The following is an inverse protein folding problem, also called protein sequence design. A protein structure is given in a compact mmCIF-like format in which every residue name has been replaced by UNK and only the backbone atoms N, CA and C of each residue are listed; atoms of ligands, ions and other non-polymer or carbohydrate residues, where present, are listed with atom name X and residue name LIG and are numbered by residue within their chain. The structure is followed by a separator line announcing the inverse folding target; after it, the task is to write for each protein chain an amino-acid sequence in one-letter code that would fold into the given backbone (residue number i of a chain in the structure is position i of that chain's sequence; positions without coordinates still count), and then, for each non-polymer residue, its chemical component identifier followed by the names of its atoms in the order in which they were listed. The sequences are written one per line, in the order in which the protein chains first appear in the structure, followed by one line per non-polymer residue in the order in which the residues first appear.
data_IF_512610698301
#
_entry.id   IF_512610698301
#
_cell.length_a   1.000
_cell.length_b   1.000
_cell.length_c   1.000
_cell.angle_alpha   90.00
_cell.angle_beta   90.00
_cell.angle_gamma   90.00
#
_symmetry.space_group_name_H-M   'P 1'
#
loop_
_entity.id
_entity.type
_entity.pdbx_description
1 polymer ?
#
# COMPACT_ATOMS: atom_id res chain seq x y z
N UNK A 1 -17.31 -26.07 -32.35
CA UNK A 1 -18.06 -25.29 -32.96
C UNK A 1 -18.14 -23.88 -33.08
N UNK A 2 -17.17 -23.26 -33.42
CA UNK A 2 -16.97 -21.56 -33.26
C UNK A 2 -17.55 -21.15 -34.35
N UNK A 3 -18.60 -20.29 -33.58
CA UNK A 3 -19.28 -19.38 -34.37
C UNK A 3 -18.82 -17.81 -34.41
N UNK A 4 -18.11 -18.22 -35.80
CA UNK A 4 -17.32 -17.00 -36.43
C UNK A 4 -18.38 -15.90 -37.08
N UNK A 5 -18.18 -14.62 -36.31
CA UNK A 5 -19.16 -13.83 -37.41
C UNK A 5 -18.64 -13.51 -38.61
N UNK A 6 -19.79 -13.24 -39.44
CA UNK A 6 -19.69 -13.04 -40.88
C UNK A 6 -19.23 -11.82 -41.09
N UNK A 7 -18.20 -11.82 -41.84
CA UNK A 7 -17.28 -10.47 -42.30
C UNK A 7 -17.92 -9.29 -42.71
N UNK A 8 -18.38 -8.60 -41.99
CA UNK A 8 -19.17 -6.89 -42.26
C UNK A 8 -20.12 -6.52 -41.24
N UNK A 9 -20.18 -8.01 -40.47
CA UNK A 9 -21.26 -7.21 -39.42
C UNK A 9 -20.58 -6.95 -38.03
N UNK A 10 -21.08 -5.72 -37.22
CA UNK A 10 -20.39 -5.26 -36.47
C UNK A 10 -20.79 -6.62 -35.54
N UNK A 11 -19.63 -6.73 -34.44
CA UNK A 11 -20.06 -7.40 -32.79
C UNK A 11 -20.59 -6.68 -32.15
N UNK A 12 -21.87 -7.87 -31.76
CA UNK A 12 -22.87 -7.20 -31.12
C UNK A 12 -22.16 -6.54 -29.64
N UNK A 13 -22.92 -5.12 -29.67
CA UNK A 13 -21.75 -4.57 -28.67
C UNK A 13 -21.61 -5.38 -27.29
N UNK A 14 -20.66 -5.57 -27.29
CA UNK A 14 -19.76 -6.51 -26.10
C UNK A 14 -19.78 -5.20 -24.78
N UNK A 15 -20.80 -5.32 -24.10
CA UNK A 15 -21.12 -5.24 -22.73
C UNK A 15 -19.69 -4.22 -22.14
N UNK A 16 -19.24 -2.93 -22.54
CA UNK A 16 -17.59 -2.74 -21.63
C UNK A 16 -17.51 -2.57 -20.28
N UNK A 17 -16.94 -3.61 -20.23
CA UNK A 17 -16.16 -3.61 -18.54
C UNK A 17 -15.98 -2.20 -17.86
N UNK A 18 -15.80 -1.57 -18.94
CA UNK A 18 -15.75 0.27 -18.25
C UNK A 18 -16.87 0.52 -17.84
N UNK A 19 -18.39 0.07 -18.65
CA UNK A 19 -19.20 0.60 -18.33
C UNK A 19 -19.55 0.31 -16.99
N UNK A 20 -19.39 -1.24 -16.11
CA UNK A 20 -19.62 -1.14 -15.06
C UNK A 20 -18.86 -0.61 -13.97
N UNK A 21 -17.55 -0.22 -14.26
CA UNK A 21 -16.81 0.38 -13.92
C UNK A 21 -17.14 2.17 -13.16
N UNK A 22 -17.66 2.22 -14.55
CA UNK A 22 -18.10 3.86 -14.32
C UNK A 22 -19.02 3.67 -13.89
N UNK A 23 -19.99 2.81 -14.26
CA UNK A 23 -21.70 3.19 -13.13
C UNK A 23 -21.09 2.64 -11.51
N UNK A 24 -20.43 1.56 -11.26
CA UNK A 24 -19.82 1.93 -9.49
C UNK A 24 -19.40 3.04 -9.37
N UNK A 25 -18.48 3.28 -9.74
CA UNK A 25 -17.99 4.78 -9.58
C UNK A 25 -18.36 5.84 -9.71
N UNK A 26 -19.75 5.91 -10.16
CA UNK A 26 -20.55 7.22 -10.37
C UNK A 26 -22.33 6.94 -9.34
N UNK A 27 -21.94 5.41 -8.75
CA UNK A 27 -22.67 5.34 -7.54
C UNK A 27 -21.90 5.09 -6.26
N UNK A 28 -20.41 5.57 -6.31
CA UNK A 28 -19.63 5.67 -5.09
C UNK A 28 -19.56 4.16 -4.18
N UNK A 29 -19.88 2.61 -5.39
CA UNK A 29 -19.96 1.33 -4.65
C UNK A 29 -18.58 0.50 -5.14
N UNK A 30 -18.72 -0.16 -4.59
CA UNK A 30 -17.46 -1.77 -5.64
C UNK A 30 -18.08 -2.30 -6.73
N UNK A 31 -17.26 -2.59 -7.98
CA UNK A 31 -18.19 -3.57 -8.96
C UNK A 31 -18.64 -4.63 -8.29
N UNK A 32 -18.64 -5.29 -7.00
CA UNK A 32 -18.87 -6.85 -6.48
C UNK A 32 -20.21 -6.03 -5.97
N UNK A 33 -20.51 -4.74 -5.11
CA UNK A 33 -21.39 -4.42 -4.50
C UNK A 33 -22.50 -4.03 -5.79
N UNK A 34 -21.97 -3.25 -7.02
CA UNK A 34 -22.75 -3.47 -8.03
C UNK A 34 -23.35 -4.65 -9.01
N UNK A 35 -22.93 -5.77 -8.09
CA UNK A 35 -23.33 -7.04 -9.19
C UNK A 35 -24.04 -7.34 -7.89
N UNK A 36 -24.32 -7.46 -6.57
CA UNK A 36 -25.06 -7.73 -5.46
C UNK A 36 -26.50 -6.82 -5.97
N UNK A 37 -26.14 -5.27 -5.98
CA UNK A 37 -26.93 -4.33 -6.20
C UNK A 37 -28.36 -5.10 -7.60
N UNK A 38 -28.02 -5.21 -8.60
CA UNK A 38 -28.38 -5.58 -10.09
C UNK A 38 -28.84 -7.14 -9.78
N UNK A 39 -28.46 -8.15 -9.04
CA UNK A 39 -29.16 -8.92 -9.22
C UNK A 39 -30.03 -8.89 -8.35
N UNK A 40 -30.11 -8.43 -7.15
CA UNK A 40 -31.61 -8.04 -6.50
C UNK A 40 -32.32 -7.17 -7.19
N UNK A 41 -32.01 -6.02 -7.92
CA UNK A 41 -33.28 -5.70 -8.41
C UNK A 41 -33.48 -6.48 -9.63
N UNK A 42 -33.05 -7.34 -10.53
CA UNK A 42 -33.62 -7.99 -11.59
C UNK A 42 -34.21 -9.11 -11.10
N UNK A 43 -33.83 -10.05 -10.30
CA UNK A 43 -34.16 -10.75 -9.39
C UNK A 43 -35.47 -10.77 -8.27
N UNK A 44 -35.61 -9.48 -7.89
CA UNK A 44 -36.57 -9.21 -6.41
C UNK A 44 -35.78 -9.96 -5.21
N UNK A 45 -34.78 -10.61 -5.22
CA UNK A 45 -34.17 -11.48 -3.90
C UNK A 45 -33.09 -11.38 -3.59
N UNK A 46 -32.74 -11.64 -2.17
CA UNK A 46 -30.89 -11.99 -2.25
C UNK A 46 -30.35 -12.62 -2.98
N UNK A 47 -29.20 -12.29 -3.50
CA UNK A 47 -28.27 -13.31 -4.56
C UNK A 47 -27.69 -14.41 -3.56
N UNK A 48 -27.81 -15.54 -4.10
CA UNK A 48 -26.75 -16.62 -3.46
C UNK A 48 -25.58 -16.34 -3.91
N UNK A 49 -25.06 -15.58 -2.34
CA UNK A 49 -23.23 -15.40 -2.83
C UNK A 49 -22.49 -16.34 -3.38
N UNK A 50 -22.26 -17.72 -3.67
CA UNK A 50 -21.47 -18.64 -4.26
C UNK A 50 -21.72 -18.56 -5.89
N UNK A 51 -23.38 -18.35 -6.25
CA UNK A 51 -23.39 -17.38 -7.93
C UNK A 51 -23.13 -16.32 -8.02
N UNK A 52 -23.02 -15.52 -7.45
CA UNK A 52 -22.27 -14.13 -6.88
C UNK A 52 -21.13 -14.06 -7.29
N UNK A 53 -20.52 -14.63 -6.71
CA UNK A 53 -18.99 -15.21 -6.71
C UNK A 53 -18.50 -15.52 -8.30
N UNK A 54 -19.33 -16.28 -8.60
CA UNK A 54 -19.28 -16.91 -9.91
C UNK A 54 -18.88 -16.42 -11.17
N UNK A 55 -20.46 -15.58 -10.68
CA UNK A 55 -20.59 -15.09 -12.06
C UNK A 55 -19.64 -13.59 -11.92
N UNK A 56 -18.95 -12.74 -10.94
CA UNK A 56 -18.15 -11.36 -10.97
C UNK A 56 -16.69 -12.30 -11.26
N UNK A 57 -16.56 -13.99 -10.74
CA UNK A 57 -15.07 -14.02 -11.11
C UNK A 57 -15.24 -14.39 -13.08
N UNK A 58 -16.03 -14.59 -13.33
CA UNK A 58 -16.30 -14.78 -15.00
C UNK A 58 -16.26 -13.41 -15.69
N UNK A 59 -16.75 -12.94 -15.04
CA UNK A 59 -16.53 -11.35 -15.36
C UNK A 59 -14.86 -10.60 -15.63
N UNK A 60 -14.18 -11.22 -14.52
CA UNK A 60 -12.79 -10.62 -14.14
C UNK A 60 -11.86 -11.39 -15.18
N UNK A 61 -12.28 -12.88 -15.24
CA UNK A 61 -11.28 -13.11 -15.96
C UNK A 61 -11.83 -13.39 -17.51
N UNK A 62 -13.19 -13.27 -17.82
CA UNK A 62 -12.98 -13.56 -19.26
C UNK A 62 -13.59 -11.78 -19.82
N UNK A 63 -13.95 -10.96 -18.90
CA UNK A 63 -14.63 -9.68 -19.50
C UNK A 63 -16.11 -9.64 -19.81
N UNK A 64 -16.74 -10.99 -19.48
CA UNK A 64 -17.84 -11.43 -19.98
C UNK A 64 -19.32 -10.55 -18.56
N UNK A 65 -19.72 -9.64 -19.47
CA UNK A 65 -20.67 -8.75 -18.28
C UNK A 65 -22.12 -9.74 -18.28
N UNK A 66 -22.67 -10.01 -17.31
CA UNK A 66 -23.96 -10.41 -17.22
C UNK A 66 -25.30 -9.50 -17.78
N UNK A 67 -26.35 -9.91 -17.91
CA UNK A 67 -27.22 -9.24 -19.05
C UNK A 67 -28.18 -8.04 -17.50
N UNK A 68 -28.07 -8.90 -16.55
CA UNK A 68 -28.80 -7.75 -15.64
C UNK A 68 -27.85 -7.04 -14.96
N UNK A 69 -26.24 -6.82 -14.61
CA UNK A 69 -25.72 -5.64 -14.78
C UNK A 69 -25.48 -4.50 -15.79
N UNK A 70 -25.21 -5.04 -16.94
CA UNK A 70 -25.26 -4.24 -18.31
C UNK A 70 -26.71 -3.04 -17.94
N UNK A 71 -27.82 -4.11 -17.95
CA UNK A 71 -29.15 -3.00 -17.51
C UNK A 71 -29.02 -2.35 -16.68
N UNK A 72 -28.27 -2.46 -15.57
CA UNK A 72 -27.93 -1.39 -14.62
C UNK A 72 -27.21 -0.42 -14.94
N UNK A 73 -25.58 -1.24 -15.48
CA UNK A 73 -24.92 -0.08 -15.54
C UNK A 73 -25.58 1.02 -16.77
N UNK A 74 -26.53 0.63 -17.62
CA UNK A 74 -27.18 1.44 -18.50
C UNK A 74 -27.82 2.28 -18.17
N UNK A 75 -28.58 1.89 -17.04
CA UNK A 75 -29.32 3.09 -16.12
C UNK A 75 -28.55 3.99 -15.57
N UNK A 76 -27.61 3.64 -14.70
CA UNK A 76 -27.19 4.46 -14.09
C UNK A 76 -25.84 5.83 -15.46
N UNK A 77 -25.58 4.93 -16.60
CA UNK A 77 -24.98 6.18 -17.26
C UNK A 77 -26.06 7.24 -17.92
N UNK A 78 -27.09 6.37 -18.31
CA UNK A 78 -28.24 7.60 -18.65
C UNK A 78 -28.84 8.54 -17.87
N UNK A 79 -28.59 8.11 -16.27
CA UNK A 79 -29.45 8.82 -15.46
C UNK A 79 -27.81 10.27 -14.96
N UNK A 80 -26.77 9.25 -14.71
CA UNK A 80 -25.99 10.35 -15.28
C UNK A 80 -25.82 11.75 -16.13
N UNK A 81 -25.89 10.88 -17.56
CA UNK A 81 -26.29 12.33 -18.44
C UNK A 81 -27.05 13.01 -18.40
N UNK A 82 -28.30 12.42 -17.72
CA UNK A 82 -29.26 13.57 -17.58
C UNK A 82 -29.08 14.50 -16.18
N UNK A 83 -28.42 13.88 -15.35
CA UNK A 83 -28.21 15.05 -14.33
C UNK A 83 -29.04 14.33 -12.93
N UNK A 84 -30.12 13.35 -13.23
CA UNK A 84 -30.81 12.96 -12.00
C UNK A 84 -30.12 11.47 -11.82
N UNK A 85 -29.37 11.50 -11.60
CA UNK A 85 -28.62 10.19 -10.98
C UNK A 85 -28.72 10.50 -8.98
N UNK A 86 -29.32 9.77 -8.82
CA UNK A 86 -29.99 9.57 -7.69
C UNK A 86 -29.79 7.71 -7.01
N UNK A 87 -28.56 7.71 -6.58
CA UNK A 87 -27.56 6.51 -6.06
C UNK A 87 -28.47 5.73 -4.72
N UNK A 88 -29.75 6.67 -3.58
CA UNK A 88 -30.02 6.43 -2.91
C UNK A 88 -31.68 5.60 -3.59
N UNK A 89 -32.44 6.36 -4.57
CA UNK A 89 -33.33 5.85 -5.36
C UNK A 89 -33.24 4.29 -6.34
N UNK A 90 -31.51 4.09 -6.30
CA UNK A 90 -31.06 2.90 -7.05
C UNK A 90 -31.43 2.16 -6.26
N UNK A 91 -31.50 2.26 -4.92
CA UNK A 91 -31.06 1.08 -3.41
C UNK A 91 -29.40 1.29 -3.66
N UNK A 92 -28.38 1.86 -3.59
CA UNK A 92 -26.89 1.85 -3.74
C UNK A 92 -26.63 2.67 -1.97
N UNK A 93 -27.59 3.13 -1.65
CA UNK A 93 -27.49 3.89 -0.40
C UNK A 93 -27.07 2.78 1.11
N UNK A 94 -27.29 1.33 1.05
CA UNK A 94 -27.28 -0.27 1.73
C UNK A 94 -25.65 -0.49 1.40
N UNK A 95 -24.92 0.31 0.70
CA UNK A 95 -23.80 -0.43 0.04
C UNK A 95 -22.67 0.78 -0.09
N UNK A 96 -22.94 2.02 0.39
CA UNK A 96 -22.33 3.24 0.54
C UNK A 96 -21.48 2.87 1.39
N UNK A 97 -21.14 2.07 2.75
CA UNK A 97 -20.68 1.79 3.37
C UNK A 97 -19.28 1.81 3.29
N UNK A 98 -18.48 2.79 2.02
CA UNK A 98 -16.99 2.87 2.34
C UNK A 98 -16.70 3.69 3.06
N UNK A 99 -15.67 3.11 4.38
CA UNK A 99 -15.51 4.21 5.27
C UNK A 99 -14.65 5.42 4.41
N UNK A 100 -15.45 7.19 4.60
CA UNK A 100 -15.26 7.73 4.34
C UNK A 100 -13.48 8.38 4.41
N UNK A 101 -12.64 7.85 3.06
CA UNK A 101 -10.93 7.87 3.24
C UNK A 101 -10.84 8.86 4.22
N UNK A 102 -10.26 8.94 6.11
CA UNK A 102 -10.36 9.71 6.08
C UNK A 102 -9.07 11.26 5.63
N UNK A 103 -9.59 12.28 5.96
CA UNK A 103 -8.95 13.32 5.29
C UNK A 103 -7.65 13.22 5.75
N UNK A 104 -7.32 13.09 6.79
CA UNK A 104 -5.76 13.23 6.84
C UNK A 104 -4.78 12.10 6.38
N UNK A 105 -5.90 10.38 5.39
CA UNK A 105 -4.81 9.52 5.66
C UNK A 105 -3.64 10.18 4.64
N UNK A 106 -3.68 11.03 3.73
CA UNK A 106 -2.55 11.91 3.05
C UNK A 106 -1.75 12.26 3.56
N UNK A 107 -1.98 12.59 4.60
CA UNK A 107 -0.63 13.54 5.54
C UNK A 107 -0.37 12.47 6.63
N UNK A 108 -0.91 11.35 6.70
CA UNK A 108 -0.29 10.34 7.78
C UNK A 108 0.71 9.76 6.69
N UNK A 109 0.96 9.38 5.44
CA UNK A 109 0.83 8.44 4.98
C UNK A 109 2.48 9.47 4.37
N UNK A 110 2.17 11.07 4.03
CA UNK A 110 3.09 11.61 3.62
C UNK A 110 4.29 11.89 5.36
N UNK A 111 3.71 11.48 6.46
CA UNK A 111 4.60 11.79 7.68
C UNK A 111 5.45 10.23 7.83
N UNK A 112 4.63 9.12 7.57
CA UNK A 112 5.13 8.07 7.45
C UNK A 112 6.26 7.96 6.37
N UNK A 113 6.11 7.90 5.21
CA UNK A 113 7.59 8.25 4.54
C UNK A 113 8.61 8.93 4.65
N UNK A 114 8.42 10.66 5.23
CA UNK A 114 9.40 11.34 5.48
C UNK A 114 10.19 10.85 6.92
N UNK A 115 9.47 9.56 7.57
CA UNK A 115 10.11 9.35 8.90
C UNK A 115 11.32 8.39 8.33
N UNK A 116 10.42 7.23 6.98
CA UNK A 116 11.63 7.13 7.05
C UNK A 116 12.45 7.05 5.93
N UNK A 117 12.25 8.47 5.05
CA UNK A 117 13.47 9.24 4.85
C UNK A 117 14.41 9.58 5.12
N UNK A 118 13.95 10.04 6.53
CA UNK A 118 14.89 11.23 7.69
C UNK A 118 15.96 9.58 7.86
N UNK A 119 15.54 8.61 8.48
CA UNK A 119 15.83 7.29 8.86
C UNK A 119 16.79 7.01 8.05
N UNK A 120 16.94 6.78 6.78
CA UNK A 120 17.55 6.31 5.53
C UNK A 120 18.64 7.43 5.75
N UNK A 121 18.41 8.43 5.33
CA UNK A 121 19.37 9.49 5.18
C UNK A 121 20.32 9.46 5.77
N UNK A 122 19.43 9.46 7.58
CA UNK A 122 20.78 9.08 8.61
C UNK A 122 21.49 8.05 8.69
N UNK A 123 21.07 6.55 8.24
CA UNK A 123 21.78 5.36 7.85
C UNK A 123 22.86 5.47 7.31
N UNK A 124 22.76 6.58 6.18
CA UNK A 124 24.05 6.94 5.12
C UNK A 124 24.75 8.23 5.38
N UNK A 125 24.44 9.03 6.30
CA UNK A 125 25.52 9.80 6.87
C UNK A 125 26.91 9.30 7.92
N UNK A 126 26.66 7.95 8.57
CA UNK A 126 26.61 7.07 9.67
C UNK A 126 27.51 6.60 8.79
N UNK A 127 27.53 5.11 7.83
CA UNK A 127 28.39 4.79 6.87
C UNK A 127 28.92 5.85 6.21
N UNK A 128 29.11 6.80 5.97
CA UNK A 128 30.34 7.82 5.48
C UNK A 128 30.89 8.47 6.02
N UNK A 129 30.64 8.95 7.33
CA UNK A 129 31.27 8.88 8.70
C UNK A 129 31.80 7.78 9.29
N UNK A 130 31.90 6.58 9.39
CA UNK A 130 32.60 5.51 9.48
C UNK A 130 33.49 5.20 8.49
N UNK A 131 33.15 5.37 6.70
CA UNK A 131 34.31 5.46 6.11
C UNK A 131 35.30 6.69 5.92
N UNK A 132 34.81 7.87 6.62
CA UNK A 132 35.88 8.89 6.31
C UNK A 132 37.28 8.72 7.64
N UNK A 133 36.38 7.94 8.63
CA UNK A 133 37.22 7.73 9.95
C UNK A 133 38.35 6.56 9.78
N UNK A 134 38.11 6.21 8.98
CA UNK A 134 39.02 4.66 8.17
C UNK A 134 40.14 5.38 7.03
N UNK A 135 40.10 6.54 6.77
CA UNK A 135 41.00 7.32 5.71
C UNK A 135 41.78 7.86 6.24
N UNK A 136 41.40 8.69 7.06
CA UNK A 136 42.21 9.38 8.13
C UNK A 136 43.23 8.73 9.05
N UNK A 137 44.24 7.84 8.86
CA UNK A 137 45.51 6.99 9.10
C UNK A 137 46.27 8.45 10.49
N UNK A 138 46.09 8.43 11.10
CA UNK A 138 47.05 9.06 12.43
C UNK A 138 48.08 8.26 12.24
N UNK A 139 49.71 8.67 11.75
CA UNK A 139 50.65 7.81 12.06
C UNK A 139 51.32 7.90 13.69
N UNK A 140 51.44 6.62 14.06
CA UNK A 140 51.32 6.58 15.38
C UNK A 140 53.27 7.26 16.03
N UNK A 141 53.25 7.60 17.34
CA UNK A 141 52.56 6.56 18.31
C UNK A 141 52.52 7.38 20.05
N UNK A 142 51.33 7.11 20.22
CA UNK A 142 51.24 7.71 21.81
C UNK A 142 50.30 6.06 22.74
N UNK A 143 50.74 5.08 23.94
CA UNK A 143 50.47 3.89 24.45
C UNK A 143 49.33 4.81 25.11
N UNK A 144 47.77 5.46 24.54
CA UNK A 144 46.69 5.15 25.42
C UNK A 144 45.52 3.95 24.86
N UNK A 145 45.44 3.21 25.57
CA UNK A 145 44.52 2.45 25.40
C UNK A 145 42.82 2.89 25.62
N UNK A 146 42.82 3.52 24.59
CA UNK A 146 41.79 3.98 23.68
C UNK A 146 41.17 2.70 22.65
N UNK A 147 40.06 2.74 23.32
CA UNK A 147 39.36 1.02 22.54
C UNK A 147 38.08 1.64 21.24
N UNK A 148 39.27 2.39 19.92
CA UNK A 148 38.23 3.25 18.92
C UNK A 148 36.90 3.46 18.60
N UNK A 149 36.13 3.24 20.07
CA UNK A 149 35.05 3.36 19.81
C UNK A 149 34.53 4.60 20.45
N UNK A 150 34.29 5.79 20.36
CA UNK A 150 33.91 6.82 21.32
C UNK A 150 32.54 6.67 22.05
N UNK A 151 31.21 5.62 21.62
CA UNK A 151 30.34 5.07 22.26
C UNK A 151 30.82 4.40 23.36
N UNK A 152 31.51 3.18 23.43
CA UNK A 152 32.07 2.28 24.67
C UNK A 152 33.32 3.11 25.38
N UNK A 153 33.96 4.32 24.74
CA UNK A 153 34.58 4.90 26.14
C UNK A 153 33.61 5.96 27.26
N UNK A 154 32.32 6.22 26.89
CA UNK A 154 31.43 7.56 26.92
C UNK A 154 31.01 6.50 27.42
N UNK A 155 30.02 4.96 27.29
CA UNK A 155 29.56 4.31 28.64
C UNK A 155 30.37 3.68 29.66
N UNK A 156 31.79 3.52 29.39
CA UNK A 156 32.77 2.99 30.35
C UNK A 156 32.85 4.19 31.40
N UNK A 157 33.02 5.66 31.01
CA UNK A 157 33.31 6.41 31.56
C UNK A 157 32.16 6.42 32.77
N UNK A 158 30.74 6.46 31.94
CA UNK A 158 29.47 6.73 32.67
C UNK A 158 29.00 5.64 34.25
N UNK A 159 29.67 4.24 34.00
CA UNK A 159 29.44 3.22 34.28
C UNK A 159 30.66 3.49 35.64
N UNK A 160 31.75 3.88 35.20
CA UNK A 160 33.12 3.38 36.03
C UNK A 160 33.57 4.03 37.19
N UNK A 161 33.18 6.04 36.57
CA UNK A 161 33.50 6.94 37.30
C UNK A 161 35.44 6.98 37.16
N UNK A 162 35.77 6.49 36.30
CA UNK A 162 37.71 6.58 36.38
C UNK A 162 37.73 5.37 34.70
N UNK A 163 38.37 5.91 33.70
CA UNK A 163 38.47 5.09 32.10
C UNK A 163 39.73 4.74 32.74
N UNK A 164 40.68 4.57 33.64
CA UNK A 164 41.90 3.62 33.95
C UNK A 164 41.82 2.29 34.68
N UNK A 165 41.12 2.05 35.48
CA UNK A 165 41.46 0.58 36.35
C UNK A 165 41.42 -0.81 35.70
N UNK A 166 41.92 -0.66 34.25
CA UNK A 166 41.63 -1.72 33.46
C UNK A 166 43.52 -1.98 32.73
N UNK A 167 44.39 -1.14 33.17
CA UNK A 167 45.35 -1.40 32.36
C UNK A 167 46.33 -1.93 33.28
N UNK A 168 46.59 -3.30 32.70
CA UNK A 168 47.64 -4.38 34.18
C UNK A 168 48.87 -3.71 34.42
N UNK A 169 49.33 -3.63 35.31
CA UNK A 169 50.73 -3.47 35.85
C UNK A 169 52.13 -3.61 34.85
N UNK A 170 52.73 -3.21 34.73
CA UNK A 170 54.03 -3.70 34.03
C UNK A 170 54.74 -4.73 34.99
N UNK A 171 54.97 -6.10 34.83
CA UNK A 171 55.93 -6.70 35.32
C UNK A 171 57.19 -6.46 35.96
N UNK A 172 58.04 -5.26 36.49
CA UNK A 172 59.54 -5.43 36.57
C UNK A 172 60.05 -6.64 37.32
N UNK A 173 60.84 -7.31 36.53
CA UNK A 173 61.27 -8.00 36.42
C UNK A 173 62.83 -7.32 36.47
N UNK A 174 62.98 -7.26 37.79
CA UNK A 174 65.07 -7.06 38.01
C UNK A 174 64.90 -7.61 39.00
N UNK A 175 66.25 -7.90 39.22
CA UNK A 175 67.02 -9.17 40.14
C UNK A 175 67.51 -8.51 41.37
N UNK A 176 67.61 -9.11 42.15
CA UNK A 176 69.44 -9.52 42.43
C UNK A 176 70.05 -11.15 42.06
#
# INVERSE_FOLDING_TARGET
MTLAWPPGSEKPPQADPHAVLDAAAALDITEFELFRLAYRRWHATLPDERLLERAFADYMFRQRVPVWVRYLADEVARQRRLGTLNGEALGAGRFRDRPARPRGALILVSATAAVWFLLFAFLLQDVSTSRRDKVAMPTAPAPSCTTGSALHDTWAALLTGDPTLGCGEPFDTAGP
#
